data_IF_879746263202
#
_entry.id   IF_879746263202
#
_cell.length_a   1.000
_cell.length_b   1.000
_cell.length_c   1.000
_cell.angle_alpha   90.00
_cell.angle_beta   90.00
_cell.angle_gamma   90.00
#
_symmetry.space_group_name_H-M   'P 1'
#
loop_
_entity.id
_entity.type
_entity.pdbx_description
1 polymer ?
#
# COMPACT_ATOMS: atom_id res chain seq x y z
N UNK A 1 -1.33 -34.37 26.48
CA UNK A 1 -0.29 -33.45 26.24
C UNK A 1 0.07 -33.77 24.57
N UNK A 2 0.66 -34.51 24.30
CA UNK A 2 0.29 -34.92 22.79
C UNK A 2 -0.93 -34.34 21.90
N UNK A 3 -1.61 -34.75 21.94
CA UNK A 3 -3.00 -33.74 21.22
C UNK A 3 -2.81 -32.12 20.63
N UNK A 4 -2.23 -31.76 22.50
CA UNK A 4 -1.58 -30.08 21.81
C UNK A 4 -0.78 -29.97 21.29
N UNK A 5 0.14 -30.71 20.89
CA UNK A 5 1.65 -30.60 20.12
C UNK A 5 0.97 -30.88 19.28
N UNK A 6 -0.06 -31.66 18.49
CA UNK A 6 -0.16 -32.21 17.01
C UNK A 6 -1.09 -31.07 16.83
N UNK A 7 -1.55 -30.24 17.44
CA UNK A 7 -2.47 -28.84 17.03
C UNK A 7 -1.69 -27.46 16.92
N UNK A 8 -0.04 -27.38 17.38
CA UNK A 8 0.37 -26.43 17.28
C UNK A 8 1.17 -26.41 15.96
N UNK A 9 1.33 -27.69 15.41
CA UNK A 9 2.22 -27.99 14.37
C UNK A 9 1.53 -27.13 13.15
N UNK A 10 -0.08 -27.28 12.54
CA UNK A 10 -0.54 -26.72 11.55
C UNK A 10 -0.64 -25.03 11.86
N UNK A 11 -0.54 -24.82 13.05
CA UNK A 11 -1.29 -23.18 13.63
C UNK A 11 0.18 -22.41 12.93
N UNK A 12 1.59 -23.55 12.92
CA UNK A 12 2.81 -22.29 12.64
C UNK A 12 2.60 -22.02 11.76
N UNK A 13 2.39 -22.60 10.70
CA UNK A 13 2.32 -22.28 8.66
C UNK A 13 1.08 -21.28 8.84
N UNK A 14 -0.21 -21.36 9.68
CA UNK A 14 -0.82 -20.20 9.30
C UNK A 14 -0.31 -18.96 10.31
N UNK A 15 0.44 -18.77 11.00
CA UNK A 15 1.34 -17.60 11.66
C UNK A 15 2.24 -17.42 10.92
N UNK A 16 3.51 -17.92 10.28
CA UNK A 16 4.08 -17.48 9.31
C UNK A 16 3.09 -16.69 7.62
N UNK A 17 2.61 -17.39 7.83
CA UNK A 17 1.49 -16.61 6.05
C UNK A 17 1.06 -15.42 7.02
N UNK A 18 0.14 -15.25 7.94
CA UNK A 18 -0.05 -14.30 8.78
C UNK A 18 0.86 -13.31 9.00
N UNK A 19 2.16 -13.44 9.05
CA UNK A 19 3.08 -12.15 9.43
C UNK A 19 3.35 -11.83 7.77
N UNK A 20 4.03 -12.76 6.94
CA UNK A 20 4.22 -12.05 5.94
C UNK A 20 3.32 -11.67 4.78
N UNK A 21 1.68 -11.56 5.52
CA UNK A 21 0.49 -11.22 4.97
C UNK A 21 0.80 -9.52 5.84
N UNK A 22 0.58 -9.42 6.94
CA UNK A 22 0.75 -8.46 7.61
C UNK A 22 2.28 -7.29 7.31
N UNK A 23 3.12 -7.85 6.99
CA UNK A 23 4.24 -7.11 6.68
C UNK A 23 3.94 -6.65 5.36
N UNK A 24 3.32 -7.52 4.16
CA UNK A 24 2.92 -7.02 3.34
C UNK A 24 2.16 -5.47 3.34
N UNK A 25 1.12 -5.59 3.92
CA UNK A 25 0.24 -4.19 4.64
C UNK A 25 0.94 -3.10 5.38
N UNK A 26 2.14 -3.54 6.21
CA UNK A 26 3.02 -2.41 6.68
C UNK A 26 3.84 -2.05 5.91
N UNK A 27 4.62 -2.68 5.15
CA UNK A 27 5.26 -1.62 3.87
C UNK A 27 4.65 -0.98 3.26
N UNK A 28 3.54 -1.72 2.77
CA UNK A 28 2.70 -0.46 1.96
C UNK A 28 2.06 0.79 2.94
N UNK A 29 1.81 0.58 3.91
CA UNK A 29 1.36 1.99 4.81
C UNK A 29 2.96 2.86 5.30
N UNK A 30 4.00 1.86 5.17
CA UNK A 30 4.96 3.07 5.08
C UNK A 30 5.73 3.45 4.12
N UNK A 31 5.12 3.16 3.01
CA UNK A 31 5.01 3.74 1.24
C UNK A 31 4.20 5.34 1.55
N UNK A 32 3.03 5.08 2.23
CA UNK A 32 1.86 5.52 2.33
C UNK A 32 2.33 6.49 2.88
N UNK A 33 2.93 6.63 4.24
CA UNK A 33 3.06 7.42 5.61
C UNK A 33 4.14 8.60 4.68
N UNK A 34 5.05 7.46 4.34
CA UNK A 34 6.14 8.29 3.63
C UNK A 34 5.98 9.45 2.14
N UNK A 35 4.92 9.31 1.70
CA UNK A 35 4.27 10.20 0.90
C UNK A 35 3.44 11.44 1.42
N UNK A 36 2.84 11.26 2.38
CA UNK A 36 2.01 12.18 3.02
C UNK A 36 3.73 13.39 4.03
N UNK A 37 4.35 12.49 4.89
CA UNK A 37 4.89 13.11 4.99
C UNK A 37 5.93 14.08 4.42
N UNK A 38 6.60 13.99 3.14
CA UNK A 38 7.45 14.37 2.08
C UNK A 38 6.52 15.13 1.86
N UNK A 39 5.06 14.85 1.47
CA UNK A 39 4.20 15.99 0.88
C UNK A 39 4.13 17.10 1.35
N UNK A 40 4.06 17.12 2.82
CA UNK A 40 4.28 18.25 3.90
C UNK A 40 5.22 19.26 4.25
N UNK A 41 6.39 18.03 4.32
CA UNK A 41 7.81 18.89 4.58
C UNK A 41 8.30 19.35 2.64
N UNK A 42 7.99 19.14 2.02
CA UNK A 42 8.63 19.90 0.87
C UNK A 42 7.90 20.42 0.10
N UNK A 43 6.63 20.82 0.00
CA UNK A 43 5.75 21.63 -0.21
C UNK A 43 5.25 21.21 -1.34
N UNK A 44 5.27 20.47 -1.61
CA UNK A 44 4.47 19.79 -3.42
C UNK A 44 3.81 18.38 -3.02
N UNK A 45 3.34 18.45 -3.98
CA UNK A 45 2.54 17.00 -4.32
C UNK A 45 3.19 15.60 -4.31
N UNK A 46 2.81 14.69 -3.56
CA UNK A 46 3.50 13.37 -4.55
C UNK A 46 2.49 12.28 -4.95
N UNK A 47 2.96 11.52 -5.52
CA UNK A 47 2.29 10.25 -6.83
C UNK A 47 2.92 8.86 -5.81
N UNK A 48 2.05 7.75 -5.26
CA UNK A 48 1.92 6.49 -5.68
C UNK A 48 1.93 6.23 -6.70
N UNK A 49 2.85 5.64 -7.78
CA UNK A 49 2.15 5.30 -9.14
C UNK A 49 2.33 3.44 -9.23
N UNK A 50 1.47 2.97 -9.70
CA UNK A 50 1.12 1.58 -10.16
C UNK A 50 2.14 1.18 -11.37
N UNK A 51 2.90 0.18 -11.17
CA UNK A 51 3.73 0.10 -12.39
C UNK A 51 3.63 -1.62 -12.63
N UNK A 52 4.24 -1.99 -13.30
CA UNK A 52 3.96 -3.82 -14.20
C UNK A 52 5.03 -4.93 -12.59
N UNK A 53 6.07 -4.19 -11.97
CA UNK A 53 6.63 -4.40 -11.31
C UNK A 53 6.01 -4.07 -9.77
N UNK A 54 4.90 -3.56 -9.33
CA UNK A 54 4.86 -2.66 -8.13
C UNK A 54 4.74 -1.42 -7.99
N UNK A 55 4.65 -0.55 -6.98
CA UNK A 55 3.97 0.83 -6.80
C UNK A 55 5.25 1.49 -6.24
N UNK A 56 5.32 2.68 -7.11
CA UNK A 56 6.45 3.74 -6.54
C UNK A 56 5.95 4.82 -6.41
N UNK A 57 6.83 5.90 -5.34
CA UNK A 57 6.91 6.90 -5.07
C UNK A 57 7.63 7.87 -5.73
N UNK A 58 6.75 8.97 -5.75
CA UNK A 58 7.31 10.17 -6.85
C UNK A 58 6.72 11.55 -6.56
N UNK A 59 7.53 12.52 -6.45
CA UNK A 59 7.14 13.92 -6.68
C UNK A 59 6.17 13.78 -8.28
N UNK A 60 4.90 14.48 -7.92
CA UNK A 60 4.33 14.88 -9.10
C UNK A 60 4.95 15.41 -10.16
N UNK A 61 5.46 16.63 -9.95
CA UNK A 61 6.52 17.43 -10.19
C UNK A 61 8.20 17.60 -10.21
N UNK A 62 8.91 17.24 -10.85
CA UNK A 62 10.24 17.01 -10.36
C UNK A 62 10.92 18.67 -10.54
N UNK A 63 12.04 19.53 -9.43
CA UNK A 63 12.17 20.29 -9.83
C UNK A 63 13.34 20.53 -10.88
N UNK A 64 13.69 21.81 -11.50
CA UNK A 64 14.59 21.62 -12.27
C UNK A 64 16.05 20.99 -12.37
N UNK A 65 16.47 21.22 -11.36
CA UNK A 65 18.00 20.34 -11.26
C UNK A 65 18.11 19.40 -10.76
N UNK A 66 16.48 18.52 -10.16
CA UNK A 66 16.21 17.71 -9.44
C UNK A 66 16.05 16.26 -10.96
N UNK A 67 16.90 15.08 -10.01
CA UNK A 67 17.15 14.11 -10.81
C UNK A 67 15.52 13.13 -11.07
N UNK A 68 15.29 13.26 -12.18
CA UNK A 68 14.04 12.04 -12.08
C UNK A 68 13.69 10.67 -11.73
N UNK A 69 14.28 10.98 -10.58
CA UNK A 69 13.66 8.92 -10.18
C UNK A 69 13.06 8.91 -8.82
N UNK A 70 12.55 7.67 -8.76
CA UNK A 70 12.12 7.21 -7.71
C UNK A 70 12.16 7.80 -6.03
N UNK A 71 11.63 8.18 -5.39
CA UNK A 71 11.94 8.42 -3.84
C UNK A 71 11.89 7.20 -3.10
N UNK A 72 10.93 6.18 -3.53
CA UNK A 72 11.11 5.14 -2.41
C UNK A 72 10.15 3.99 -4.21
N UNK A 73 10.18 2.65 -3.46
CA UNK A 73 9.80 1.63 -4.18
C UNK A 73 9.18 0.52 -3.38
N UNK A 74 8.16 0.17 -3.87
CA UNK A 74 7.81 -1.60 -3.43
C UNK A 74 7.22 -2.31 -4.49
N UNK A 75 8.40 -3.41 -4.41
CA UNK A 75 7.78 -4.52 -5.03
C UNK A 75 6.95 -5.68 -5.34
N UNK A 76 6.73 -5.89 -5.95
CA UNK A 76 5.54 -6.98 -5.95
C UNK A 76 6.45 -8.04 -6.20
N UNK A 77 6.19 -9.52 -5.88
CA UNK A 77 6.76 -10.60 -6.16
C UNK A 77 5.62 -11.26 -7.07
N UNK A 78 6.13 -12.21 -7.49
CA UNK A 78 5.33 -13.31 -8.27
C UNK A 78 4.47 -13.49 -7.74
N UNK A 79 2.91 -13.53 -8.51
CA UNK A 79 1.91 -13.82 -7.68
C UNK A 79 0.64 -12.72 -6.86
N UNK A 80 2.02 -11.64 -6.36
CA UNK A 80 1.09 -10.42 -5.93
C UNK A 80 0.71 -9.36 -6.81
N UNK A 81 -0.26 -8.45 -6.67
CA UNK A 81 -1.47 -7.53 -7.15
C UNK A 81 -1.34 -6.61 -5.74
N UNK A 82 -1.76 -5.49 -6.58
CA UNK A 82 -2.43 -4.45 -5.45
C UNK A 82 -3.06 -3.48 -6.48
N UNK A 83 -4.43 -3.36 -6.09
CA UNK A 83 -5.71 -2.84 -6.71
C UNK A 83 -5.56 -1.33 -6.08
N UNK A 84 -5.74 -0.33 -6.71
CA UNK A 84 -6.28 0.96 -6.22
C UNK A 84 -7.95 1.20 -7.10
N UNK A 85 -8.46 1.61 -6.03
CA UNK A 85 -9.80 2.36 -6.06
C UNK A 85 -9.99 3.58 -5.59
N UNK A 86 -10.64 4.42 -6.64
CA UNK A 86 -10.30 5.98 -5.90
C UNK A 86 -12.25 6.14 -6.06
N UNK A 87 -12.72 6.44 -4.96
CA UNK A 87 -14.04 6.00 -5.00
C UNK A 87 -14.88 7.47 -5.47
N UNK A 88 -14.00 8.75 -5.30
CA UNK A 88 -14.46 10.12 -5.59
C UNK A 88 -13.91 10.52 -7.13
N UNK A 89 -13.09 9.69 -7.73
CA UNK A 89 -12.65 9.91 -9.62
C UNK A 89 -13.75 9.92 -10.32
N UNK A 90 -13.87 10.52 -10.81
CA UNK A 90 -15.01 10.58 -12.25
C UNK A 90 -14.97 9.21 -13.15
N UNK A 91 -14.15 8.95 -13.28
CA UNK A 91 -13.06 8.11 -14.65
C UNK A 91 -13.55 6.77 -14.28
N UNK A 92 -14.04 6.25 -14.96
CA UNK A 92 -14.37 4.52 -14.94
C UNK A 92 -13.05 3.94 -15.23
N UNK A 93 -11.80 4.33 -15.70
CA UNK A 93 -10.52 3.90 -16.10
C UNK A 93 -9.92 3.12 -14.74
N UNK A 94 -9.39 2.19 -14.83
CA UNK A 94 -8.23 1.64 -13.47
C UNK A 94 -7.59 3.14 -13.14
N UNK A 95 -7.22 3.27 -11.80
CA UNK A 95 -6.53 4.48 -11.42
C UNK A 95 -5.05 3.82 -11.57
N UNK A 96 -4.27 4.62 -12.00
CA UNK A 96 -2.65 4.73 -11.70
C UNK A 96 -2.07 4.97 -10.90
N UNK A 97 -2.50 5.95 -10.79
CA UNK A 97 -1.48 7.30 -9.66
C UNK A 97 -2.71 7.66 -8.64
N UNK A 98 -1.83 7.82 -7.14
CA UNK A 98 -2.82 8.63 -6.27
C UNK A 98 -2.12 9.71 -5.59
N UNK A 99 -2.85 10.42 -5.25
CA UNK A 99 -2.34 11.62 -5.21
C UNK A 99 -2.28 12.46 -3.62
N UNK A 100 -0.61 12.69 -3.80
CA UNK A 100 -0.59 12.93 -1.69
C UNK A 100 -0.39 14.62 -1.40
N UNK A 101 -1.24 15.26 -1.78
CA UNK A 101 -1.36 17.34 -1.65
C UNK A 101 -0.25 17.42 -0.54
N UNK A 102 0.38 18.94 -0.55
CA UNK A 102 1.27 19.37 0.51
C UNK A 102 0.26 19.92 1.55
N UNK A 103 -0.78 20.08 1.81
CA UNK A 103 -2.01 20.08 3.06
C UNK A 103 -2.19 19.13 3.78
N UNK A 104 -1.22 17.62 3.64
CA UNK A 104 -1.42 16.48 4.45
C UNK A 104 -2.86 15.77 3.37
N UNK A 105 -3.17 16.36 3.08
CA UNK A 105 -4.92 15.37 2.69
C UNK A 105 -4.67 14.47 1.44
N UNK A 106 -4.65 13.82 1.12
CA UNK A 106 -4.90 12.46 0.37
C UNK A 106 -5.97 12.61 -0.82
N UNK A 107 -6.05 12.14 -2.07
CA UNK A 107 -7.18 11.41 -2.72
C UNK A 107 -8.03 10.24 -1.61
N UNK A 108 -9.35 10.12 -1.35
CA UNK A 108 -9.62 8.69 -0.93
C UNK A 108 -9.70 7.78 -1.51
N UNK A 109 -9.05 6.87 -1.20
CA UNK A 109 -8.74 5.18 -1.31
C UNK A 109 -9.00 4.55 -1.06
N UNK A 110 -9.06 2.58 -2.02
CA UNK A 110 -9.19 1.73 -1.45
C UNK A 110 -8.31 0.92 -2.03
N UNK A 111 -7.42 0.13 -1.12
CA UNK A 111 -6.14 -0.63 -1.68
C UNK A 111 -6.40 -1.89 -1.12
N UNK A 112 -6.43 -2.78 -2.53
CA UNK A 112 -6.64 -4.19 -2.07
C UNK A 112 -5.64 -5.16 -2.64
N UNK A 113 -4.78 -5.71 -1.44
CA UNK A 113 -4.08 -6.75 -1.90
C UNK A 113 -4.16 -8.15 -2.20
N UNK A 114 -3.68 -8.83 -3.02
CA UNK A 114 -3.89 -10.18 -3.09
C UNK A 114 -2.50 -10.64 -3.18
N UNK A 115 -1.95 -12.01 -2.95
CA UNK A 115 -1.00 -12.76 -2.60
C UNK A 115 -0.83 -14.42 -1.96
N UNK A 116 0.04 -14.70 -2.14
CA UNK A 116 0.23 -16.17 -1.99
C UNK A 116 -0.13 -16.62 -0.49
N UNK A 117 0.15 -15.71 0.60
CA UNK A 117 -0.23 -15.99 1.86
C UNK A 117 -1.46 -15.45 1.76
N UNK A 118 -2.47 -14.18 1.42
CA UNK A 118 -3.64 -14.13 1.55
C UNK A 118 -4.03 -12.56 0.71
N UNK A 119 -5.02 -11.93 1.57
CA UNK A 119 -5.52 -11.10 0.86
C UNK A 119 -5.87 -9.78 2.32
N UNK A 120 -5.57 -8.86 1.62
CA UNK A 120 -6.33 -7.80 2.62
C UNK A 120 -6.91 -6.20 1.67
N UNK A 121 -7.89 -5.59 2.26
CA UNK A 121 -8.20 -4.39 1.71
C UNK A 121 -8.32 -3.22 2.63
N UNK A 122 -7.79 -2.02 2.58
CA UNK A 122 -7.64 -1.09 3.41
C UNK A 122 -8.35 0.19 2.82
N UNK A 123 -8.97 0.82 3.37
CA UNK A 123 -10.05 1.90 3.24
C UNK A 123 -8.45 3.23 3.88
N UNK A 124 -8.40 4.39 2.91
CA UNK A 124 -7.31 5.45 3.13
C UNK A 124 -8.26 6.61 3.36
N UNK A 125 -8.06 7.16 4.46
CA UNK A 125 -9.08 8.51 4.66
C UNK A 125 -8.37 9.63 4.00
N UNK A 126 -9.25 10.39 3.77
CA UNK A 126 -8.33 11.24 3.17
C UNK A 126 -8.01 13.17 3.86
N UNK A 127 -8.31 12.64 4.96
CA UNK A 127 -7.79 14.04 5.73
C UNK A 127 -6.58 13.41 6.50
N UNK A 128 -6.00 12.37 6.74
CA UNK A 128 -5.21 11.80 7.98
C UNK A 128 -4.34 10.48 6.58
N UNK A 129 -4.74 10.32 5.90
CA UNK A 129 -4.03 8.85 5.15
C UNK A 129 -4.02 8.19 5.88
N UNK A 130 -4.64 7.65 7.14
CA UNK A 130 -4.72 6.19 7.52
C UNK A 130 -5.25 5.19 7.16
N UNK A 131 -4.61 4.05 7.62
CA UNK A 131 -5.38 2.76 6.74
C UNK A 131 -6.64 2.73 8.20
N UNK A 132 -7.63 2.09 7.21
CA UNK A 132 -8.77 1.14 8.08
C UNK A 132 -8.85 -0.25 7.19
N UNK A 133 -8.37 -1.14 8.14
CA UNK A 133 -8.78 -2.38 7.60
C UNK A 133 -10.30 -2.83 7.41
N UNK A 134 -10.39 -3.16 6.09
CA UNK A 134 -11.45 -3.37 6.00
C UNK A 134 -11.96 -4.73 5.90
N UNK A 135 -10.80 -5.84 5.21
CA UNK A 135 -10.74 -7.07 4.83
C UNK A 135 -9.34 -7.66 5.21
N UNK A 136 -9.05 -8.67 6.03
CA UNK A 136 -7.74 -9.78 6.16
C UNK A 136 -7.75 -11.32 6.22
N UNK A 137 -7.55 -11.44 5.62
CA UNK A 137 -8.03 -12.77 5.28
C UNK A 137 -6.54 -13.69 5.19
N UNK A 138 -5.84 -14.39 5.91
CA UNK A 138 -4.53 -14.88 5.73
C UNK A 138 -5.04 -16.37 5.72
N UNK A 139 -3.93 -17.09 4.60
CA UNK A 139 -4.15 -18.37 4.13
C UNK A 139 -3.04 -19.49 4.82
#
# INVERSE_FOLDING_TARGET
MMVVLLLAVPSLNGVLADKRLRRSFDGFNGLVRQAQERSVAEHRAYLIVWGDKGVALRPEVFAKKEKPTETAALPLAHGEALKLTLPAALTKKPPGEWIFWPSGICEPAIVQFKGRDGTWTADYSALTARAELVDYAAR
#
